data_IF_622419981559
#
_entry.id   IF_622419981559
#
_cell.length_a   1.000
_cell.length_b   1.000
_cell.length_c   1.000
_cell.angle_alpha   90.00
_cell.angle_beta   90.00
_cell.angle_gamma   90.00
#
_symmetry.space_group_name_H-M   'P 1'
#
loop_
_entity.id
_entity.type
_entity.pdbx_description
1 polymer ?
#
# COMPACT_ATOMS: atom_id res chain seq x y z
N UNK A 1 -12.61 30.74 13.17
CA UNK A 1 -11.56 30.38 12.87
C UNK A 1 -11.87 28.57 13.00
N UNK A 2 -11.53 28.18 11.66
CA UNK A 2 -11.80 26.65 11.71
C UNK A 2 -10.47 26.05 12.13
N UNK A 3 -10.23 25.25 13.21
CA UNK A 3 -9.18 24.40 13.63
C UNK A 3 -8.94 23.04 12.78
N UNK A 4 -7.79 23.52 11.61
CA UNK A 4 -7.23 23.09 10.91
C UNK A 4 -6.34 21.95 11.11
N UNK A 5 -6.43 21.16 12.19
CA UNK A 5 -5.78 20.05 13.13
C UNK A 5 -6.55 18.60 12.95
N UNK A 6 -8.18 19.34 13.24
CA UNK A 6 -9.18 17.90 13.10
C UNK A 6 -9.40 17.22 12.23
N UNK A 7 -8.47 17.46 11.25
CA UNK A 7 -9.44 16.60 9.56
C UNK A 7 -7.88 15.92 9.26
N UNK A 8 -7.09 15.57 10.39
CA UNK A 8 -5.71 14.49 10.13
C UNK A 8 -6.16 13.13 10.39
N UNK A 9 -5.90 12.70 9.60
CA UNK A 9 -6.25 11.06 9.56
C UNK A 9 -5.07 10.00 9.24
N UNK A 10 -4.60 8.66 10.61
CA UNK A 10 -3.66 8.09 10.06
C UNK A 10 -4.12 7.08 9.10
N UNK A 11 -3.24 6.75 8.54
CA UNK A 11 -3.07 5.74 7.25
C UNK A 11 -2.52 4.27 7.84
N UNK A 12 -3.71 3.24 7.60
CA UNK A 12 -3.82 2.28 8.41
C UNK A 12 -2.35 1.20 8.56
N UNK A 13 -1.95 1.36 7.19
CA UNK A 13 -0.64 1.04 7.21
C UNK A 13 0.88 1.38 7.70
N UNK A 14 0.87 2.69 7.27
CA UNK A 14 2.30 3.29 7.87
C UNK A 14 1.72 4.34 8.68
N UNK A 15 1.08 4.21 9.69
CA UNK A 15 0.74 5.37 11.14
C UNK A 15 1.10 6.45 10.85
N UNK A 16 1.10 7.00 9.62
CA UNK A 16 1.52 8.79 9.39
C UNK A 16 0.00 9.54 9.23
N UNK A 17 -0.24 10.23 10.07
CA UNK A 17 -1.56 11.39 10.11
C UNK A 17 -1.05 12.52 8.71
N UNK A 18 -2.09 12.44 8.11
CA UNK A 18 -2.12 13.08 6.73
C UNK A 18 -3.45 13.96 6.46
N UNK A 19 -3.68 14.52 5.69
CA UNK A 19 -5.04 14.95 5.49
C UNK A 19 -6.07 14.30 4.43
N UNK A 20 -7.22 14.17 5.32
CA UNK A 20 -7.94 13.21 4.46
C UNK A 20 -8.17 13.32 3.23
N UNK A 21 -8.07 14.21 2.87
CA UNK A 21 -8.39 13.91 1.07
C UNK A 21 -6.97 13.72 0.27
N UNK A 22 -5.43 13.16 1.36
CA UNK A 22 -4.80 12.34 0.47
C UNK A 22 -4.78 11.48 0.79
N UNK A 23 -5.75 10.61 1.64
CA UNK A 23 -6.32 9.15 1.80
C UNK A 23 -6.95 8.56 0.98
N UNK A 24 -6.85 7.14 0.66
CA UNK A 24 -8.52 6.64 -0.13
C UNK A 24 -9.11 5.71 1.01
N UNK A 25 -10.07 5.44 0.43
CA UNK A 25 -10.95 4.27 1.30
C UNK A 25 -11.28 3.16 0.61
N UNK A 26 -10.04 2.14 0.34
CA UNK A 26 -10.27 1.33 -0.64
C UNK A 26 -11.14 -0.06 -0.28
N UNK A 27 -11.78 -0.16 1.01
CA UNK A 27 -12.48 -1.35 1.43
C UNK A 27 -13.73 -1.11 2.17
N UNK A 28 -14.69 -2.05 2.86
CA UNK A 28 -15.98 -1.84 3.41
C UNK A 28 -15.54 -1.51 4.96
N UNK A 29 -14.44 -1.26 5.09
CA UNK A 29 -13.66 -1.30 6.51
C UNK A 29 -14.61 0.34 7.16
N UNK A 30 -14.60 0.35 8.73
CA UNK A 30 -15.01 1.67 9.06
C UNK A 30 -14.40 2.12 10.35
N UNK A 31 -14.74 3.38 10.95
CA UNK A 31 -14.00 3.97 11.65
C UNK A 31 -12.42 4.41 10.70
N UNK A 32 -11.30 4.44 11.42
CA UNK A 32 -9.88 4.77 10.96
C UNK A 32 -9.66 4.15 10.18
N UNK A 33 -9.80 2.41 10.77
CA UNK A 33 -9.24 1.32 9.52
C UNK A 33 -9.63 1.40 8.20
N UNK A 34 -10.50 2.41 7.52
CA UNK A 34 -10.86 2.66 6.11
C UNK A 34 -9.61 3.56 5.51
N UNK A 35 -8.96 4.22 6.33
CA UNK A 35 -8.23 5.15 5.41
C UNK A 35 -7.12 4.71 5.56
N UNK A 36 -6.42 4.57 4.06
CA UNK A 36 -5.01 4.19 3.76
C UNK A 36 -4.56 5.32 2.57
N UNK A 37 -3.26 5.31 2.69
CA UNK A 37 -2.54 5.71 1.19
C UNK A 37 -2.46 5.07 0.29
N UNK A 38 -2.82 5.98 -1.24
CA UNK A 38 -3.00 4.71 -2.60
C UNK A 38 -1.48 3.92 -2.49
N UNK A 39 -0.46 4.76 -2.45
CA UNK A 39 0.82 4.03 -2.42
C UNK A 39 1.32 3.22 -1.14
N UNK A 40 0.53 3.59 -0.10
CA UNK A 40 1.02 1.94 1.26
C UNK A 40 -0.03 0.58 0.53
N UNK A 41 -1.22 0.99 0.08
CA UNK A 41 -2.05 -0.13 -1.07
C UNK A 41 -1.23 -0.79 -1.56
N UNK A 42 -0.64 -0.15 -2.63
CA UNK A 42 -0.51 -0.96 -4.02
C UNK A 42 1.15 -1.64 -3.80
N UNK A 43 1.82 -1.02 -2.11
CA UNK A 43 2.81 -2.07 -1.73
C UNK A 43 2.74 -2.86 -1.44
N UNK A 44 1.63 -2.73 -0.41
CA UNK A 44 0.55 -4.01 0.87
C UNK A 44 0.81 -5.08 -0.48
N UNK A 45 -0.08 -4.73 -1.48
CA UNK A 45 -0.77 -5.93 -2.19
C UNK A 45 0.54 -6.34 -2.95
N UNK A 46 1.49 -5.86 -3.38
CA UNK A 46 2.56 -6.58 -4.06
C UNK A 46 3.53 -7.46 -3.44
N UNK A 47 3.59 -6.88 -1.77
CA UNK A 47 4.17 -7.26 -0.58
C UNK A 47 3.33 -8.98 -0.27
N UNK A 48 2.18 -8.40 -0.48
CA UNK A 48 1.21 -9.62 0.05
C UNK A 48 0.55 -10.77 -0.88
N UNK A 49 0.71 -10.05 -2.09
CA UNK A 49 0.05 -10.83 -3.28
C UNK A 49 -1.39 -11.51 -2.92
N UNK A 50 -2.55 -10.22 -2.08
CA UNK A 50 -3.35 -10.77 -1.75
C UNK A 50 -4.79 -9.22 -1.94
N UNK A 51 -5.63 -8.81 -2.64
CA UNK A 51 -6.19 -8.28 -3.37
C UNK A 51 -7.11 -8.03 -2.69
N UNK A 52 -7.24 -8.28 -1.56
CA UNK A 52 -8.83 -8.45 -0.52
C UNK A 52 -8.06 -7.88 1.04
N UNK A 53 -9.22 -6.81 1.16
CA UNK A 53 -9.15 -6.60 3.02
C UNK A 53 -8.80 -7.67 3.87
N UNK A 54 -7.50 -7.45 4.62
CA UNK A 54 -7.30 -8.50 6.09
C UNK A 54 -8.20 -8.58 6.65
N UNK A 55 -9.41 -7.40 7.03
CA UNK A 55 -9.92 -6.93 7.86
C UNK A 55 -11.63 -7.75 7.32
N UNK A 56 -12.19 -6.65 6.59
CA UNK A 56 -13.19 -7.34 6.01
C UNK A 56 -13.90 -7.83 4.87
N UNK A 57 -12.33 -8.45 4.52
CA UNK A 57 -12.49 -9.64 3.29
C UNK A 57 -13.37 -9.00 2.21
N UNK A 58 -13.47 -7.83 1.57
CA UNK A 58 -13.88 -7.37 0.76
C UNK A 58 -12.44 -7.43 -0.20
N UNK A 59 -12.79 -7.44 -1.56
CA UNK A 59 -11.47 -6.87 -2.62
C UNK A 59 -11.53 -5.39 -2.51
N UNK A 60 -10.09 -4.92 -2.44
CA UNK A 60 -9.68 -3.41 -2.86
C UNK A 60 -9.81 -2.70 -4.05
N UNK A 61 -10.60 -1.58 -3.92
CA UNK A 61 -11.81 -0.66 -4.97
C UNK A 61 -10.67 0.47 -5.69
N UNK A 62 -11.01 0.99 -6.29
CA UNK A 62 -10.44 2.35 -6.97
C UNK A 62 -8.87 2.24 -7.13
N UNK A 63 -8.56 1.10 -7.33
CA UNK A 63 -7.07 1.03 -7.50
C UNK A 63 -6.99 0.91 -9.14
N UNK A 64 -6.45 1.64 -9.84
CA UNK A 64 -5.61 1.41 -11.30
C UNK A 64 -3.90 1.30 -11.05
N UNK A 65 -4.26 -0.35 -10.13
CA UNK A 65 -2.86 -0.86 -10.65
C UNK A 65 -2.95 -0.98 -11.90
N UNK A 66 -2.18 -0.16 -12.78
CA UNK A 66 -1.34 -0.81 -14.45
C UNK A 66 -0.99 -1.29 -13.88
N UNK A 67 -0.89 -2.80 -14.81
CA UNK A 67 -0.42 -3.52 -15.61
C UNK A 67 0.92 -3.10 -16.21
N UNK A 68 1.99 -2.28 -15.47
CA UNK A 68 3.28 -1.87 -16.44
C UNK A 68 4.01 -3.18 -15.95
N UNK A 69 4.60 -3.25 -17.01
CA UNK A 69 5.77 -4.71 -16.79
C UNK A 69 6.25 -4.45 -15.29
N UNK A 70 5.74 -6.01 -14.08
CA UNK A 70 6.35 -5.80 -12.85
C UNK A 70 8.06 -5.90 -13.20
N UNK A 71 9.01 -5.20 -13.87
CA UNK A 71 10.26 -5.18 -14.20
C UNK A 71 11.12 -4.71 -13.10
N UNK A 72 11.82 -5.37 -12.09
CA UNK A 72 12.88 -4.93 -10.93
C UNK A 72 13.26 -3.30 -11.00
N UNK A 73 13.41 -2.87 -12.45
CA UNK A 73 13.45 -1.36 -12.51
C UNK A 73 12.57 -0.30 -12.38
N UNK A 74 11.53 -0.62 -12.74
CA UNK A 74 10.05 0.48 -11.76
C UNK A 74 10.36 0.54 -10.71
N UNK A 75 10.31 -0.68 -10.03
CA UNK A 75 10.49 -0.86 -8.50
C UNK A 75 11.71 -0.19 -7.96
N UNK A 76 12.49 -0.04 -8.49
CA UNK A 76 13.82 0.89 -8.05
C UNK A 76 13.81 2.36 -8.55
N UNK A 77 13.44 2.61 -9.15
CA UNK A 77 12.65 4.10 -9.89
C UNK A 77 12.05 4.66 -8.98
N UNK A 78 10.76 3.95 -8.22
CA UNK A 78 9.47 4.48 -7.31
C UNK A 78 10.10 4.45 -5.63
N UNK A 79 11.13 3.70 -5.43
CA UNK A 79 11.39 3.14 -4.42
C UNK A 79 13.02 3.41 -4.08
N UNK A 80 13.70 4.67 -4.09
CA UNK A 80 15.26 4.96 -3.96
C UNK A 80 15.71 3.99 -2.43
N UNK A 81 16.80 3.47 -2.52
CA UNK A 81 17.50 2.54 -1.06
C UNK A 81 17.71 3.80 0.27
N UNK A 82 17.58 4.59 0.36
CA UNK A 82 16.79 5.19 0.92
C UNK A 82 15.86 4.99 1.77
N UNK A 83 15.00 4.40 1.73
CA UNK A 83 13.51 4.20 2.32
C UNK A 83 13.80 2.60 2.50
N UNK A 84 14.91 2.06 2.32
CA UNK A 84 14.89 0.85 2.98
C UNK A 84 14.69 0.31 4.57
N UNK A 85 14.80 1.80 5.44
CA UNK A 85 15.04 1.38 6.91
C UNK A 85 13.74 1.08 7.30
N UNK A 86 12.69 1.63 6.56
CA UNK A 86 10.94 1.49 6.77
C UNK A 86 10.59 -0.36 6.65
N UNK A 87 10.99 -0.59 5.69
CA UNK A 87 11.12 -2.19 5.23
C UNK A 87 12.15 -2.90 6.10
N UNK A 88 11.59 -4.12 7.07
CA UNK A 88 12.15 -5.34 7.10
C UNK A 88 12.16 -5.70 6.40
N UNK A 89 12.73 -6.10 5.05
CA UNK A 89 12.34 -6.74 3.86
C UNK A 89 14.25 -6.90 3.77
N UNK A 90 14.42 -8.39 4.73
CA UNK A 90 15.25 -9.36 4.10
C UNK A 90 15.29 -9.46 2.39
N UNK A 91 16.53 -9.17 1.52
CA UNK A 91 16.60 -9.22 0.20
C UNK A 91 16.12 -10.76 -0.03
N UNK A 92 15.87 -11.93 0.81
CA UNK A 92 15.58 -13.04 0.14
C UNK A 92 14.32 -13.04 0.17
N UNK A 93 13.49 -11.93 0.47
CA UNK A 93 11.81 -11.84 0.56
C UNK A 93 11.46 -11.53 -0.54
N UNK A 94 12.22 -10.19 -1.43
CA UNK A 94 11.93 -10.08 -2.64
C UNK A 94 12.03 -10.94 -3.70
N UNK A 95 13.08 -11.50 -3.10
CA UNK A 95 13.66 -12.62 -4.52
C UNK A 95 12.49 -13.54 -4.55
N UNK A 96 12.01 -13.89 -3.65
CA UNK A 96 10.96 -15.15 -3.33
C UNK A 96 9.36 -14.53 -3.47
N UNK A 97 8.92 -13.34 -3.29
CA UNK A 97 7.84 -12.81 -3.48
C UNK A 97 7.81 -12.95 -4.84
N UNK A 98 8.72 -11.87 -5.74
CA UNK A 98 9.04 -12.08 -7.21
C UNK A 98 9.03 -13.64 -8.00
N UNK A 99 9.24 -14.51 -7.52
CA UNK A 99 8.96 -15.93 -7.94
C UNK A 99 7.82 -16.28 -7.54
N UNK A 100 7.04 -16.13 -6.77
CA UNK A 100 5.39 -16.20 -6.57
C UNK A 100 4.36 -15.64 -7.21
N UNK A 101 4.46 -14.15 -7.44
CA UNK A 101 3.73 -13.43 -8.47
C UNK A 101 4.06 -13.78 -10.23
N UNK A 102 5.38 -14.36 -10.38
CA UNK A 102 5.70 -15.20 -11.87
C UNK A 102 5.06 -16.12 -12.24
N UNK A 103 4.67 -17.39 -11.33
CA UNK A 103 4.28 -17.93 -11.46
C UNK A 103 2.45 -18.28 -11.12
N UNK A 104 2.05 -17.61 -10.97
CA UNK A 104 0.13 -17.32 -10.71
C UNK A 104 -0.08 -16.82 -12.55
N UNK A 105 0.08 -17.96 -13.46
CA UNK A 105 -1.10 -17.87 -14.37
C UNK A 105 -2.37 -17.65 -13.71
#
# INVERSE_FOLDING_TARGET
MMNAMEDEIACRICLRREQRHNLITPCLCRGSLRYVHGLCLKQWILWSACYKCEICKAPFIGLRLYRHENSLLSFLREYPLSLLPFLQVNCRNLLQKWLRVSQLR
#
